data_IF_669725905678
#
_entry.id   IF_669725905678
#
_cell.length_a   1.000
_cell.length_b   1.000
_cell.length_c   1.000
_cell.angle_alpha   90.00
_cell.angle_beta   90.00
_cell.angle_gamma   90.00
#
_symmetry.space_group_name_H-M   'P 1'
#
loop_
_entity.id
_entity.type
_entity.pdbx_description
1 polymer ?
#
# COMPACT_ATOMS: atom_id res chain seq x y z
N UNK A 1 60.41 -32.46 -4.69
CA UNK A 1 59.44 -32.42 -5.31
C UNK A 1 58.14 -32.85 -4.75
N UNK A 2 57.30 -32.99 -4.09
CA UNK A 2 56.21 -33.41 -3.68
C UNK A 2 55.04 -33.24 -4.36
N UNK A 3 54.43 -34.31 -4.84
CA UNK A 3 53.18 -33.92 -5.70
C UNK A 3 51.99 -33.46 -5.39
N UNK A 4 50.76 -32.66 -5.86
CA UNK A 4 49.77 -32.11 -4.91
C UNK A 4 48.92 -33.10 -5.37
N UNK A 5 48.34 -33.09 -3.96
CA UNK A 5 47.07 -33.93 -3.76
C UNK A 5 45.99 -33.37 -4.18
N UNK A 6 45.60 -34.25 -5.40
CA UNK A 6 44.19 -34.14 -5.92
C UNK A 6 43.01 -33.77 -5.09
N UNK A 7 41.98 -32.50 -4.49
CA UNK A 7 41.21 -32.70 -4.00
C UNK A 7 40.08 -32.80 -4.94
N UNK A 8 39.63 -34.52 -4.29
CA UNK A 8 38.32 -35.42 -4.79
C UNK A 8 37.84 -34.33 -4.35
N UNK A 9 36.52 -34.04 -5.25
CA UNK A 9 35.09 -33.56 -5.41
C UNK A 9 33.79 -34.54 -4.60
N UNK A 10 33.81 -34.34 -4.02
CA UNK A 10 32.27 -35.30 -3.36
C UNK A 10 31.49 -35.24 -4.25
N UNK A 11 30.97 -36.66 -4.64
CA UNK A 11 29.62 -36.81 -5.96
C UNK A 11 28.31 -36.01 -5.77
N UNK A 12 28.30 -35.00 -6.70
CA UNK A 12 26.77 -34.73 -6.86
C UNK A 12 26.16 -35.34 -6.37
N UNK A 13 25.06 -34.60 -5.68
CA UNK A 13 23.49 -35.79 -5.14
C UNK A 13 22.96 -36.15 -6.42
N UNK A 14 22.31 -37.08 -6.36
CA UNK A 14 21.07 -37.45 -7.82
C UNK A 14 20.05 -36.35 -8.03
N UNK A 15 20.20 -35.31 -9.02
CA UNK A 15 19.05 -34.25 -9.21
C UNK A 15 17.51 -35.11 -9.12
N UNK A 16 17.01 -34.81 -7.92
CA UNK A 16 15.44 -35.81 -8.33
C UNK A 16 14.57 -35.18 -9.16
N UNK A 17 13.91 -35.85 -9.62
CA UNK A 17 12.77 -35.83 -11.22
C UNK A 17 11.95 -34.71 -9.79
N UNK A 18 11.40 -33.54 -10.32
CA UNK A 18 10.23 -32.61 -9.57
C UNK A 18 8.91 -33.28 -9.46
N UNK A 19 8.46 -34.20 -10.55
CA UNK A 19 7.35 -34.84 -9.51
C UNK A 19 7.49 -35.86 -7.84
N UNK A 20 9.19 -36.20 -8.04
CA UNK A 20 9.35 -36.49 -6.61
C UNK A 20 9.14 -35.89 -5.71
N UNK A 21 9.72 -34.43 -5.48
CA UNK A 21 9.92 -33.41 -4.48
C UNK A 21 8.41 -33.37 -4.56
N UNK A 22 7.72 -32.88 -5.17
CA UNK A 22 6.40 -32.37 -5.00
C UNK A 22 5.24 -33.69 -4.68
N UNK A 23 5.91 -34.96 -4.90
CA UNK A 23 4.76 -35.76 -3.50
C UNK A 23 5.37 -35.84 -1.94
N UNK A 24 6.50 -35.69 -2.26
CA UNK A 24 7.29 -35.56 -0.78
C UNK A 24 6.33 -34.22 -0.06
N UNK A 25 6.71 -33.18 -0.74
CA UNK A 25 6.09 -32.21 -0.25
C UNK A 25 4.30 -32.11 -0.04
N UNK A 26 4.19 -32.84 -0.94
CA UNK A 26 2.53 -32.89 -0.73
C UNK A 26 2.17 -33.83 0.47
N UNK A 27 2.97 -35.19 1.19
CA UNK A 27 3.06 -35.45 2.03
C UNK A 27 3.63 -35.14 3.46
N UNK A 28 4.11 -33.98 3.12
CA UNK A 28 5.11 -33.47 4.42
C UNK A 28 3.76 -32.33 4.86
N UNK A 29 2.85 -32.09 4.18
CA UNK A 29 1.84 -30.97 4.28
C UNK A 29 0.36 -31.69 4.64
N UNK A 30 0.40 -32.86 3.87
CA UNK A 30 -0.52 -33.95 4.95
C UNK A 30 -0.04 -34.25 6.48
N UNK A 31 0.89 -34.18 6.71
CA UNK A 31 1.51 -34.25 8.06
C UNK A 31 0.77 -33.06 9.13
N UNK A 32 1.11 -31.68 8.37
CA UNK A 32 0.95 -30.54 9.26
C UNK A 32 -1.19 -31.10 9.18
N UNK A 33 -1.35 -31.09 8.10
CA UNK A 33 -3.11 -31.22 8.33
C UNK A 33 -3.42 -32.19 9.40
N UNK A 34 -2.64 -33.28 9.35
CA UNK A 34 -2.79 -34.23 10.78
C UNK A 34 -2.30 -33.67 12.11
N UNK A 35 -1.76 -32.44 12.12
CA UNK A 35 -0.76 -31.62 13.20
C UNK A 35 0.16 -32.68 13.78
N UNK A 36 1.09 -33.57 12.80
CA UNK A 36 1.56 -33.85 13.39
C UNK A 36 2.95 -32.87 12.50
N UNK A 37 3.42 -31.96 13.19
CA UNK A 37 4.84 -31.14 12.82
C UNK A 37 5.87 -31.90 12.82
N UNK A 38 6.12 -33.02 14.19
CA UNK A 38 7.83 -33.57 13.73
C UNK A 38 7.26 -34.42 12.76
N UNK A 39 6.60 -35.34 12.12
CA UNK A 39 6.57 -35.87 10.84
C UNK A 39 6.82 -35.18 9.85
N UNK A 40 6.33 -33.96 10.46
CA UNK A 40 6.50 -33.07 8.69
C UNK A 40 7.51 -32.83 8.67
N UNK A 41 8.16 -32.18 9.95
CA UNK A 41 9.76 -32.17 9.86
C UNK A 41 10.91 -32.91 9.46
N UNK A 42 11.03 -34.20 9.68
CA UNK A 42 11.56 -34.81 8.89
C UNK A 42 11.79 -34.99 7.95
N UNK A 43 10.19 -35.11 6.61
CA UNK A 43 9.95 -34.67 5.53
C UNK A 43 11.02 -33.65 4.89
N UNK A 44 10.87 -32.55 5.52
CA UNK A 44 11.41 -31.49 4.83
C UNK A 44 12.83 -31.56 5.02
N UNK A 45 13.13 -31.96 6.38
CA UNK A 45 15.21 -32.52 6.52
C UNK A 45 15.48 -33.45 5.27
N UNK A 46 14.96 -34.46 5.46
CA UNK A 46 15.00 -35.63 3.86
C UNK A 46 15.11 -34.61 2.56
N UNK A 47 14.27 -33.98 2.64
CA UNK A 47 13.88 -33.26 1.10
C UNK A 47 14.84 -32.30 1.11
N UNK A 48 15.63 -31.21 1.77
CA UNK A 48 16.47 -30.29 2.04
C UNK A 48 17.93 -31.43 1.95
N UNK A 49 18.12 -32.18 2.09
CA UNK A 49 19.33 -33.34 2.83
C UNK A 49 19.83 -33.93 0.94
N UNK A 50 18.47 -34.07 0.14
CA UNK A 50 18.73 -34.87 -0.66
C UNK A 50 18.19 -34.13 -2.53
N UNK A 51 17.63 -32.90 -2.07
CA UNK A 51 17.19 -32.16 -3.14
C UNK A 51 17.65 -30.74 -3.36
N UNK A 52 18.23 -30.57 -2.14
CA UNK A 52 20.13 -29.30 -2.06
C UNK A 52 18.44 -28.07 -1.70
N UNK A 53 19.50 -26.56 -2.23
CA UNK A 53 19.07 -25.47 -2.53
C UNK A 53 18.19 -25.18 -3.86
N UNK A 54 17.38 -26.08 -3.84
CA UNK A 54 16.46 -26.00 -5.38
C UNK A 54 15.12 -24.64 -4.60
N UNK A 55 14.49 -23.73 -5.43
CA UNK A 55 13.79 -22.92 -5.23
C UNK A 55 12.13 -23.51 -5.13
N UNK A 56 11.74 -24.20 -5.74
CA UNK A 56 10.64 -25.07 -5.61
C UNK A 56 10.50 -25.49 -4.38
N UNK A 57 11.69 -26.10 -3.64
CA UNK A 57 11.55 -27.11 -2.38
C UNK A 57 11.68 -25.98 -1.13
N UNK A 58 12.58 -24.80 -0.72
CA UNK A 58 12.19 -23.86 -0.36
C UNK A 58 11.37 -23.00 -0.32
N UNK A 59 10.91 -22.64 -1.30
CA UNK A 59 9.22 -21.80 -1.24
C UNK A 59 8.05 -22.89 -0.66
N UNK A 60 8.10 -23.86 -1.29
CA UNK A 60 6.86 -25.06 -0.94
C UNK A 60 7.05 -25.24 0.84
N UNK A 61 8.34 -25.28 1.51
CA UNK A 61 8.57 -25.54 3.21
C UNK A 61 8.00 -24.33 3.19
N UNK A 62 8.89 -23.36 3.30
CA UNK A 62 8.13 -21.56 3.50
C UNK A 62 6.91 -21.78 3.87
N UNK A 63 6.35 -21.80 2.33
CA UNK A 63 4.46 -21.79 2.65
C UNK A 63 3.83 -22.64 2.88
N UNK A 64 4.19 -23.96 3.46
CA UNK A 64 3.60 -24.82 4.30
C UNK A 64 3.77 -24.33 5.84
N UNK A 65 4.89 -24.32 6.18
CA UNK A 65 5.05 -24.29 7.26
C UNK A 65 3.61 -22.93 7.76
N UNK A 66 4.64 -21.24 6.98
CA UNK A 66 3.83 -20.40 7.40
C UNK A 66 2.24 -20.53 7.17
N UNK A 67 1.67 -20.90 6.58
CA UNK A 67 0.63 -21.27 6.45
C UNK A 67 -0.09 -22.10 7.66
N UNK A 68 0.46 -22.62 8.19
CA UNK A 68 -0.12 -23.24 10.11
C UNK A 68 0.93 -22.49 11.29
N UNK A 69 1.33 -21.30 10.37
CA UNK A 69 1.68 -20.39 11.74
C UNK A 69 2.76 -20.88 12.41
N UNK A 70 3.85 -21.75 11.89
CA UNK A 70 5.23 -22.70 12.39
C UNK A 70 6.14 -21.66 11.76
N UNK A 71 6.10 -20.54 12.00
CA UNK A 71 7.18 -19.24 11.63
C UNK A 71 8.70 -18.92 12.11
N UNK A 72 8.67 -20.37 13.52
CA UNK A 72 10.38 -20.63 13.51
C UNK A 72 11.19 -22.09 13.29
N UNK A 73 10.30 -22.91 12.78
CA UNK A 73 11.15 -23.93 11.50
C UNK A 73 11.29 -23.09 10.44
N UNK A 74 10.31 -22.19 9.69
CA UNK A 74 10.96 -21.34 8.63
C UNK A 74 12.36 -20.48 8.96
N UNK A 75 12.35 -20.13 9.91
CA UNK A 75 13.42 -19.34 9.98
C UNK A 75 14.83 -20.77 10.22
N UNK A 76 14.50 -21.63 10.71
CA UNK A 76 15.76 -22.30 11.21
C UNK A 76 15.49 -23.40 9.73
N UNK A 77 14.83 -23.82 9.02
CA UNK A 77 15.16 -24.83 8.06
C UNK A 77 15.33 -23.54 6.70
N UNK A 78 14.89 -22.80 6.36
CA UNK A 78 14.80 -22.16 4.99
C UNK A 78 16.12 -20.91 5.13
N UNK A 79 16.32 -20.03 6.46
CA UNK A 79 16.77 -18.74 6.48
C UNK A 79 18.68 -18.99 6.19
N UNK A 80 18.78 -20.26 6.39
CA UNK A 80 20.68 -20.65 6.50
C UNK A 80 20.45 -21.06 4.79
N UNK A 81 19.85 -21.04 3.99
CA UNK A 81 19.93 -21.46 2.73
C UNK A 81 19.36 -20.46 1.73
N UNK A 82 18.68 -19.38 2.10
CA UNK A 82 18.09 -18.54 1.15
C UNK A 82 19.04 -17.86 0.43
N UNK A 83 19.06 -18.23 -0.98
CA UNK A 83 20.08 -16.90 -1.61
C UNK A 83 19.18 -16.05 -2.66
N UNK A 84 18.64 -14.96 -2.57
CA UNK A 84 17.56 -14.05 -3.28
C UNK A 84 17.50 -14.25 -4.95
N UNK A 85 18.73 -14.14 -5.46
CA UNK A 85 19.49 -14.50 -6.96
C UNK A 85 18.35 -15.89 -7.26
N UNK A 86 18.98 -17.05 -6.64
CA UNK A 86 18.77 -18.45 -6.74
C UNK A 86 17.24 -18.56 -6.68
N UNK A 87 16.83 -18.31 -5.32
CA UNK A 87 15.87 -18.81 -5.05
C UNK A 87 14.41 -17.90 -5.25
N UNK A 88 14.44 -16.77 -5.47
CA UNK A 88 13.79 -15.55 -6.07
C UNK A 88 12.90 -15.19 -4.85
N UNK A 89 11.95 -14.37 -4.83
CA UNK A 89 11.56 -13.23 -4.00
C UNK A 89 10.66 -13.97 -3.02
N UNK A 90 9.47 -15.43 -3.49
CA UNK A 90 8.51 -15.66 -3.01
C UNK A 90 9.24 -16.27 -1.17
N UNK A 91 10.18 -16.79 -1.50
CA UNK A 91 11.28 -17.44 -0.33
C UNK A 91 11.39 -16.57 0.45
N UNK A 92 11.85 -15.59 0.28
CA UNK A 92 12.26 -14.12 0.78
C UNK A 92 11.16 -13.46 1.61
N UNK A 93 10.10 -13.20 1.01
CA UNK A 93 8.98 -12.51 1.25
C UNK A 93 8.18 -13.65 2.45
N UNK A 94 8.32 -14.98 2.65
CA UNK A 94 8.07 -15.87 3.46
C UNK A 94 8.67 -15.69 4.95
N UNK A 95 10.39 -15.95 4.65
CA UNK A 95 11.09 -15.18 5.24
C UNK A 95 10.91 -14.37 6.55
N UNK A 96 10.82 -12.78 5.80
CA UNK A 96 10.30 -11.40 6.11
C UNK A 96 9.08 -11.62 6.89
N UNK A 97 7.98 -12.16 6.84
CA UNK A 97 7.54 -12.68 7.38
C UNK A 97 7.50 -13.24 9.01
N UNK A 98 7.99 -14.10 8.79
CA UNK A 98 8.23 -14.98 9.45
C UNK A 98 9.21 -14.09 11.01
N UNK A 99 10.19 -13.14 10.48
CA UNK A 99 11.21 -12.72 11.23
C UNK A 99 10.22 -11.50 11.35
N UNK A 100 9.16 -10.49 11.01
CA UNK A 100 8.13 -9.86 11.53
C UNK A 100 7.67 -10.78 12.67
N UNK A 101 7.08 -11.78 12.52
CA UNK A 101 6.42 -12.73 13.72
C UNK A 101 6.87 -12.74 14.58
N UNK A 102 8.20 -12.93 14.31
CA UNK A 102 9.15 -13.51 15.52
C UNK A 102 10.28 -11.99 16.28
N UNK A 103 9.36 -10.45 15.68
CA UNK A 103 9.81 -9.93 16.32
C UNK A 103 11.70 -9.18 15.71
N UNK A 104 12.38 -10.25 15.28
CA UNK A 104 13.51 -9.42 14.39
C UNK A 104 13.66 -8.54 13.74
N UNK A 105 13.58 -6.99 14.35
CA UNK A 105 13.22 -6.45 12.94
C UNK A 105 14.64 -6.28 12.20
N UNK A 106 16.00 -6.73 13.14
CA UNK A 106 17.75 -6.44 11.91
C UNK A 106 17.75 -7.96 11.32
N UNK A 107 17.01 -9.22 11.35
CA UNK A 107 16.94 -9.96 10.36
C UNK A 107 15.56 -9.97 9.02
N UNK A 108 15.09 -9.43 9.57
CA UNK A 108 13.94 -8.71 8.97
C UNK A 108 14.34 -7.52 7.61
N UNK A 109 14.76 -6.29 8.42
CA UNK A 109 15.77 -5.33 7.77
C UNK A 109 17.05 -5.91 6.85
N UNK A 110 17.45 -6.88 7.14
CA UNK A 110 18.06 -7.31 6.25
C UNK A 110 17.68 -8.03 4.47
N UNK A 111 16.54 -9.23 5.16
CA UNK A 111 15.64 -9.44 4.03
C UNK A 111 15.19 -8.88 3.31
N UNK A 112 15.00 -7.77 3.66
CA UNK A 112 14.11 -6.45 3.10
C UNK A 112 14.82 -5.86 2.13
N UNK A 113 16.28 -5.40 2.48
CA UNK A 113 17.24 -4.96 1.86
C UNK A 113 17.82 -6.02 0.47
N UNK A 114 17.34 -7.06 0.70
CA UNK A 114 18.08 -8.06 -0.02
C UNK A 114 16.62 -8.46 -1.94
N UNK A 115 16.04 -8.12 -1.15
CA UNK A 115 14.42 -8.12 -1.60
C UNK A 115 14.52 -6.93 -2.83
N UNK A 116 15.08 -6.01 -2.19
CA UNK A 116 14.54 -4.43 -2.73
C UNK A 116 15.82 -4.50 -3.87
N UNK A 117 16.79 -5.16 -3.32
CA UNK A 117 18.39 -5.28 -4.66
C UNK A 117 17.32 -5.82 -5.64
N UNK A 118 16.82 -6.84 -5.65
CA UNK A 118 16.36 -7.07 -7.09
C UNK A 118 15.49 -6.60 -8.08
N UNK A 119 15.53 -5.58 -7.43
CA UNK A 119 14.97 -4.35 -8.51
C UNK A 119 13.50 -5.15 -9.08
N UNK A 120 12.50 -5.45 -8.55
CA UNK A 120 11.15 -6.23 -9.20
C UNK A 120 10.14 -5.05 -8.75
N UNK A 121 9.81 -4.43 -10.00
CA UNK A 121 8.18 -3.44 -9.90
C UNK A 121 7.11 -3.56 -9.03
N UNK A 122 6.57 -5.22 -9.38
CA UNK A 122 5.34 -5.94 -9.14
C UNK A 122 5.82 -6.16 -7.19
N UNK A 123 7.19 -5.65 -6.98
CA UNK A 123 6.54 -6.34 -5.49
C UNK A 123 7.21 -5.04 -4.72
N UNK A 124 7.41 -4.01 -5.21
CA UNK A 124 7.71 -2.69 -4.42
C UNK A 124 6.31 -2.20 -3.38
N UNK A 125 5.83 -2.05 -3.42
CA UNK A 125 4.11 -2.16 -3.06
C UNK A 125 4.27 -3.02 -1.65
N UNK A 126 4.79 -4.06 -2.00
CA UNK A 126 4.46 -5.09 -0.97
C UNK A 126 5.66 -4.85 -0.30
N UNK A 127 6.88 -4.35 -0.37
CA UNK A 127 8.21 -4.45 0.05
C UNK A 127 8.14 -3.11 0.91
N UNK A 128 7.73 -2.12 0.61
CA UNK A 128 7.19 -0.70 1.15
C UNK A 128 6.45 -1.24 2.90
N UNK A 129 5.53 -2.04 2.19
CA UNK A 129 4.45 -2.01 3.39
C UNK A 129 5.32 -3.18 4.82
N UNK A 130 5.99 -3.89 4.48
CA UNK A 130 7.42 -4.33 5.50
C UNK A 130 8.32 -3.43 5.68
N UNK A 131 8.69 -2.84 5.30
CA UNK A 131 9.69 -1.62 5.65
C UNK A 131 9.11 -0.72 6.56
N UNK A 132 7.84 -0.40 6.67
CA UNK A 132 6.47 0.42 7.70
C UNK A 132 6.54 -0.36 8.66
N UNK A 133 6.49 -1.85 9.01
CA UNK A 133 6.02 -2.81 9.72
C UNK A 133 7.99 -2.69 10.48
N UNK A 134 8.69 -3.01 9.71
CA UNK A 134 9.78 -2.89 10.71
C UNK A 134 10.41 -1.70 11.12
N UNK A 135 9.96 -0.65 10.78
CA UNK A 135 10.53 0.71 11.02
C UNK A 135 9.62 0.90 12.67
N UNK A 136 7.99 0.43 12.76
CA UNK A 136 7.36 0.27 13.97
C UNK A 136 8.37 -0.12 15.11
N UNK A 137 8.74 -1.83 14.74
CA UNK A 137 9.66 -2.80 15.57
C UNK A 137 10.57 -2.18 16.01
N UNK A 138 11.59 -1.38 15.25
CA UNK A 138 12.63 -0.41 16.05
C UNK A 138 12.10 0.14 16.25
N UNK A 139 11.60 1.32 16.58
CA UNK A 139 10.51 2.03 17.42
C UNK A 139 10.39 1.96 18.78
N UNK A 140 9.85 0.52 18.78
CA UNK A 140 9.31 0.23 19.91
C UNK A 140 10.38 -1.07 20.89
N UNK A 141 11.51 -0.75 20.29
CA UNK A 141 12.63 -1.39 20.59
C UNK A 141 13.51 -0.04 21.42
N UNK A 142 13.33 1.10 20.92
CA UNK A 142 14.17 2.29 21.78
C UNK A 142 13.22 3.03 22.01
N UNK A 143 12.28 3.08 22.30
CA UNK A 143 11.21 3.59 23.52
C UNK A 143 11.72 3.54 24.87
N UNK A 144 12.20 4.72 25.90
CA UNK A 144 12.48 4.61 27.59
C UNK A 144 11.53 4.07 27.58
N UNK A 145 11.69 3.04 28.72
CA UNK A 145 11.25 2.07 29.61
C UNK A 145 10.81 2.97 31.12
N UNK A 146 10.11 3.94 31.51
CA UNK A 146 10.01 4.34 32.26
C UNK A 146 9.50 3.46 33.67
N UNK A 147 10.70 3.01 34.30
CA UNK A 147 10.31 2.14 35.57
C UNK A 147 9.35 2.38 36.96
N UNK A 148 7.84 3.00 36.49
CA UNK A 148 7.17 3.54 36.95
C UNK A 148 5.83 3.04 36.93
N UNK A 149 6.08 2.85 35.32
CA UNK A 149 4.34 2.11 34.58
C UNK A 149 4.20 0.84 34.32
N UNK A 150 4.62 0.17 35.52
CA UNK A 150 4.75 -1.34 35.12
C UNK A 150 3.04 -1.84 35.52
N UNK A 151 2.21 -1.01 36.18
CA UNK A 151 0.67 -1.07 36.47
C UNK A 151 -0.58 0.02 35.90
N UNK A 152 -0.93 -0.61 34.80
CA UNK A 152 -1.78 0.15 34.02
C UNK A 152 -1.01 0.38 32.38
N UNK A 153 -0.40 -0.99 31.86
CA UNK A 153 -0.30 -0.18 30.36
C UNK A 153 -1.86 -0.38 29.21
N UNK A 154 -2.26 0.76 29.48
CA UNK A 154 -3.26 0.72 28.69
C UNK A 154 -2.36 1.00 27.25
N UNK A 155 -2.51 -0.30 26.33
CA UNK A 155 -1.75 0.49 25.02
C UNK A 155 -1.90 0.98 24.17
N UNK A 156 -0.95 2.23 24.39
CA UNK A 156 -0.70 3.56 23.22
C UNK A 156 -1.46 3.08 22.16
N UNK A 157 -2.34 4.08 21.47
CA UNK A 157 -3.13 3.08 20.41
C UNK A 157 -2.07 4.07 19.37
N UNK A 158 -1.55 3.31 18.37
CA UNK A 158 -0.62 3.13 17.52
C UNK A 158 -1.22 3.84 15.97
N UNK A 159 -0.58 4.79 15.24
CA UNK A 159 -0.83 5.39 14.37
C UNK A 159 -0.43 4.64 13.11
N UNK A 160 -0.43 3.80 12.37
CA UNK A 160 0.35 3.38 10.64
C UNK A 160 -0.17 4.36 9.88
N UNK A 161 0.97 4.56 8.71
CA UNK A 161 0.51 5.03 7.90
C UNK A 161 0.50 4.12 6.38
N UNK A 162 -0.22 4.40 5.69
CA UNK A 162 -0.74 3.42 4.63
C UNK A 162 -0.59 4.40 3.49
N UNK A 163 1.05 4.00 2.16
CA UNK A 163 0.74 4.56 1.31
C UNK A 163 0.54 3.55 0.13
N UNK A 164 -0.37 4.89 -0.61
CA UNK A 164 -0.70 4.24 -2.45
C UNK A 164 -0.16 5.13 -3.21
N UNK A 165 0.98 4.10 -4.07
CA UNK A 165 1.74 4.68 -5.00
C UNK A 165 1.08 4.55 -6.32
N UNK A 166 -0.25 4.16 -6.71
CA UNK A 166 -0.91 3.89 -8.24
C UNK A 166 -2.26 4.93 -7.67
N UNK A 167 -2.62 4.69 -8.91
CA UNK A 167 -4.23 5.68 -8.75
C UNK A 167 -4.77 4.66 -8.18
N UNK A 168 -5.83 4.89 -6.95
CA UNK A 168 -6.18 4.34 -6.46
C UNK A 168 -7.55 3.07 -7.38
N UNK A 169 -7.78 4.03 -8.13
CA UNK A 169 -9.32 3.21 -9.20
C UNK A 169 -8.28 2.28 -9.74
N UNK A 170 -7.27 2.29 -10.28
CA UNK A 170 -6.37 1.29 -11.00
C UNK A 170 -6.59 -0.54 -10.31
N UNK A 171 -6.48 -0.07 -9.15
CA UNK A 171 -6.58 -1.47 -8.49
C UNK A 171 -8.23 -2.56 -9.71
N UNK A 172 -8.09 -3.80 -9.58
CA UNK A 172 -8.24 -4.80 -10.14
C UNK A 172 -8.44 -4.43 -11.70
N UNK A 173 -7.41 -3.67 -12.27
CA UNK A 173 -7.04 -2.97 -13.67
C UNK A 173 -5.62 -3.81 -14.04
N UNK A 174 -5.17 -4.52 -13.53
CA UNK A 174 -3.77 -5.08 -13.55
C UNK A 174 -3.29 -5.53 -14.54
N UNK A 175 -4.31 -6.35 -15.56
CA UNK A 175 -3.67 -6.84 -16.66
C UNK A 175 -4.17 -5.94 -17.67
N UNK A 176 -4.30 -4.87 -17.90
CA UNK A 176 -4.23 -3.32 -18.28
C UNK A 176 -3.08 -2.19 -18.36
N UNK A 177 -2.28 -2.86 -17.08
CA UNK A 177 -1.23 -1.92 -16.43
C UNK A 177 -0.47 -1.15 -17.83
N UNK A 178 -0.06 -2.01 -18.69
CA UNK A 178 1.05 -1.30 -19.77
C UNK A 178 0.11 -0.23 -20.54
N UNK A 179 -1.17 -0.33 -20.80
CA UNK A 179 -1.94 0.54 -21.70
C UNK A 179 -2.73 1.69 -20.56
N UNK A 180 -2.56 1.36 -19.04
CA UNK A 180 -2.88 2.53 -18.42
C UNK A 180 -2.14 3.47 -17.78
N UNK A 181 -0.79 2.69 -17.06
CA UNK A 181 -0.08 3.52 -16.50
C UNK A 181 1.32 3.73 -16.91
N UNK A 182 1.99 5.30 -16.83
CA UNK A 182 3.10 5.51 -17.71
C UNK A 182 4.37 4.87 -17.18
N UNK A 183 5.38 4.19 -17.83
CA UNK A 183 6.57 3.79 -17.22
C UNK A 183 6.63 4.49 -16.31
N UNK A 184 7.84 4.17 -15.29
CA UNK A 184 8.56 4.85 -14.70
C UNK A 184 10.07 4.98 -14.98
N UNK A 185 10.84 6.21 -15.75
CA UNK A 185 11.82 5.38 -15.93
C UNK A 185 12.72 6.41 -15.37
N UNK A 186 14.04 6.25 -15.07
CA UNK A 186 15.33 7.51 -14.72
C UNK A 186 14.88 7.68 -13.48
N UNK A 187 15.51 9.37 -13.06
CA UNK A 187 15.37 9.94 -11.89
C UNK A 187 14.38 10.24 -11.91
N UNK A 188 13.25 10.20 -10.78
CA UNK A 188 12.27 10.50 -10.96
C UNK A 188 12.47 11.49 -9.62
N UNK A 189 11.30 12.45 -9.19
CA UNK A 189 11.48 13.16 -8.09
C UNK A 189 10.09 12.45 -7.34
N UNK A 190 10.78 12.38 -5.76
CA UNK A 190 9.73 11.98 -5.19
C UNK A 190 9.11 12.45 -4.29
N UNK A 191 7.17 12.22 -4.15
CA UNK A 191 6.93 13.29 -3.23
C UNK A 191 6.16 12.45 -2.99
N UNK A 192 5.27 12.87 -1.47
CA UNK A 192 3.90 12.51 -0.90
C UNK A 192 3.53 13.45 -0.39
N UNK A 193 2.10 13.41 -0.42
CA UNK A 193 0.69 13.72 -0.23
C UNK A 193 0.27 13.11 0.71
N UNK A 194 0.57 13.97 1.85
CA UNK A 194 -0.01 13.51 3.17
C UNK A 194 -1.65 13.81 3.83
N UNK A 195 -2.37 12.90 4.29
CA UNK A 195 -3.92 13.01 4.58
C UNK A 195 -3.75 14.36 5.40
N UNK A 196 -4.82 15.24 5.16
CA UNK A 196 -4.82 16.36 5.77
C UNK A 196 -5.44 16.42 6.81
N UNK A 197 -4.87 17.20 8.03
CA UNK A 197 -5.51 17.27 9.05
C UNK A 197 -7.16 18.60 8.85
N UNK A 198 -7.83 18.25 10.16
CA UNK A 198 -9.04 18.42 10.19
C UNK A 198 -8.99 19.30 11.23
N UNK A 199 -8.41 20.39 11.87
CA UNK A 199 -8.36 21.49 13.20
C UNK A 199 -9.93 21.84 13.23
N UNK A 200 -10.50 21.43 14.46
CA UNK A 200 -11.65 21.87 14.78
C UNK A 200 -12.63 21.63 14.51
N UNK A 201 -12.62 20.48 13.54
CA UNK A 201 -13.97 19.75 12.87
C UNK A 201 -14.59 19.08 13.87
N UNK A 202 -13.88 18.47 14.98
CA UNK A 202 -14.61 17.38 15.73
C UNK A 202 -14.06 17.55 17.17
N UNK A 203 -15.67 17.64 17.95
CA UNK A 203 -15.52 17.59 19.48
C UNK A 203 -14.58 16.81 20.15
N UNK A 204 -14.51 15.58 19.72
CA UNK A 204 -14.21 14.61 20.23
C UNK A 204 -13.48 13.44 18.87
N UNK A 205 -12.18 13.68 18.20
CA UNK A 205 -11.68 12.61 17.43
C UNK A 205 -11.77 11.06 17.39
N UNK A 206 -11.90 10.88 18.16
CA UNK A 206 -11.91 9.67 18.74
C UNK A 206 -13.32 8.88 18.94
N UNK A 207 -14.13 9.79 19.32
CA UNK A 207 -15.37 9.70 18.67
C UNK A 207 -15.84 9.61 17.17
N UNK A 208 -15.25 10.66 16.73
CA UNK A 208 -15.90 10.64 15.37
C UNK A 208 -15.01 9.00 14.74
N UNK A 209 -13.83 8.86 14.76
CA UNK A 209 -13.32 7.72 14.07
C UNK A 209 -14.26 6.71 14.28
N UNK A 210 -14.87 6.07 15.54
CA UNK A 210 -15.50 5.19 15.90
C UNK A 210 -17.35 5.32 15.26
N UNK A 211 -16.93 6.48 14.01
CA UNK A 211 -18.39 6.68 13.29
C UNK A 211 -18.39 6.22 11.78
N UNK A 212 -19.25 6.31 11.04
CA UNK A 212 -18.82 5.76 9.90
C UNK A 212 -18.31 7.35 9.07
N UNK A 213 -17.27 7.49 7.62
CA UNK A 213 -16.25 8.36 7.51
C UNK A 213 -17.61 9.15 6.88
N UNK A 214 -17.50 10.82 7.17
CA UNK A 214 -18.43 11.98 6.76
C UNK A 214 -17.70 12.24 5.91
N UNK A 215 -18.18 13.21 4.66
CA UNK A 215 -17.44 13.89 3.84
C UNK A 215 -16.18 14.83 4.12
N UNK A 216 -16.42 15.89 4.89
CA UNK A 216 -14.82 16.25 5.31
C UNK A 216 -13.51 15.29 6.19
N UNK A 217 -13.85 13.82 6.22
CA UNK A 217 -12.94 13.17 6.67
C UNK A 217 -12.69 12.38 5.31
N UNK A 218 -13.53 12.29 4.37
CA UNK A 218 -12.89 11.54 3.16
C UNK A 218 -12.14 12.40 2.58
N UNK A 219 -12.80 13.75 2.32
CA UNK A 219 -12.19 14.81 1.16
C UNK A 219 -11.06 14.75 1.91
N UNK A 220 -10.55 15.05 3.02
CA UNK A 220 -9.19 15.10 4.25
C UNK A 220 -8.27 13.63 3.31
N UNK A 221 -8.60 12.75 2.68
CA UNK A 221 -7.78 11.05 2.14
C UNK A 221 -7.75 11.53 0.61
N UNK A 222 -9.19 11.78 0.23
CA UNK A 222 -9.00 11.98 -1.30
C UNK A 222 -8.51 13.17 -1.96
N UNK A 223 -7.70 14.04 -1.47
CA UNK A 223 -7.65 15.31 -2.17
C UNK A 223 -5.98 15.00 -2.21
N UNK A 224 -5.02 14.22 -1.39
CA UNK A 224 -4.09 13.88 -1.44
C UNK A 224 -3.82 12.57 -2.25
N UNK A 225 -4.77 11.47 -1.94
CA UNK A 225 -4.84 10.45 -3.34
C UNK A 225 -5.49 11.14 -4.79
N UNK A 226 -6.13 12.10 -5.14
CA UNK A 226 -6.13 13.12 -6.65
C UNK A 226 -4.67 13.85 -6.61
N UNK A 227 -3.88 14.42 -5.94
CA UNK A 227 -2.96 14.63 -6.10
C UNK A 227 -1.61 13.99 -6.44
N UNK A 228 -1.92 12.71 -6.26
CA UNK A 228 -0.75 11.46 -6.17
C UNK A 228 -1.30 10.80 -7.48
N UNK A 229 -2.39 11.06 -7.35
CA UNK A 229 -2.83 10.39 -9.09
C UNK A 229 -2.53 11.34 -10.02
N UNK A 230 -2.74 12.42 -10.55
CA UNK A 230 -2.08 13.70 -11.17
C UNK A 230 -0.66 13.70 -11.04
N UNK A 231 0.24 13.55 -10.27
CA UNK A 231 1.34 13.15 -10.43
C UNK A 231 2.15 11.93 -10.72
N UNK A 232 1.22 11.02 -10.44
CA UNK A 232 1.60 9.75 -11.37
C UNK A 232 1.49 9.72 -12.69
N UNK A 233 0.52 10.51 -13.48
CA UNK A 233 0.66 10.60 -14.96
C UNK A 233 1.84 11.70 -15.24
N UNK A 234 2.76 12.17 -14.68
CA UNK A 234 3.53 12.88 -14.62
C UNK A 234 4.95 12.10 -15.29
N UNK A 235 6.00 12.73 -16.07
CA UNK A 235 7.11 12.24 -16.54
C UNK A 235 8.23 12.82 -15.58
N UNK A 236 8.17 13.10 -14.82
CA UNK A 236 9.16 14.03 -13.61
C UNK A 236 9.34 12.80 -12.14
N UNK A 237 7.91 12.51 -12.03
CA UNK A 237 7.10 12.21 -10.44
C UNK A 237 7.17 10.55 -9.87
N UNK A 238 7.43 10.58 -8.92
CA UNK A 238 7.12 9.02 -8.44
C UNK A 238 6.19 9.39 -7.14
N UNK A 239 5.06 9.59 -7.26
CA UNK A 239 4.28 10.33 -6.12
C UNK A 239 3.95 8.96 -5.05
N UNK A 240 3.55 9.00 -3.80
CA UNK A 240 2.23 8.47 -2.94
C UNK A 240 1.56 9.33 -2.10
N UNK A 241 0.75 8.85 -2.53
CA UNK A 241 -0.46 9.44 -0.89
C UNK A 241 -0.12 8.46 0.50
N UNK A 242 -0.07 9.04 1.21
CA UNK A 242 0.40 9.13 2.70
C UNK A 242 -0.70 9.23 3.85
N UNK A 243 -1.48 7.87 4.29
CA UNK A 243 -2.91 7.92 4.93
C UNK A 243 -3.08 7.28 6.32
N UNK A 244 -2.73 8.21 7.50
CA UNK A 244 -3.21 7.41 8.99
C UNK A 244 -4.19 6.55 9.16
N UNK A 245 -3.71 5.33 9.60
CA UNK A 245 -4.62 4.18 10.24
C UNK A 245 -4.39 4.07 11.63
N UNK A 246 -5.62 4.30 12.36
CA UNK A 246 -5.44 4.31 14.04
C UNK A 246 -5.90 2.22 14.18
N UNK A 247 -4.81 1.98 14.75
CA UNK A 247 -4.71 0.64 15.40
C UNK A 247 -4.50 0.58 16.71
N UNK A 248 -5.69 0.00 17.30
CA UNK A 248 -5.81 -0.08 18.91
C UNK A 248 -5.94 -1.74 18.87
N UNK A 249 -4.88 -2.25 19.81
CA UNK A 249 -5.49 -3.70 20.77
C UNK A 249 -6.82 -4.17 20.99
N UNK A 250 -7.09 -5.31 20.30
CA UNK A 250 -8.42 -6.04 20.49
C UNK A 250 -9.20 -5.38 19.88
N UNK A 251 -8.90 -4.19 19.04
CA UNK A 251 -10.25 -3.47 18.01
C UNK A 251 -9.67 -3.20 16.52
N UNK A 252 -11.14 -3.53 16.24
CA UNK A 252 -10.85 -3.29 14.97
C UNK A 252 -10.22 -1.73 14.15
N UNK A 253 -9.17 -1.63 13.61
CA UNK A 253 -8.80 -0.76 12.67
C UNK A 253 -9.79 0.32 12.58
N UNK A 254 -9.11 1.53 12.96
CA UNK A 254 -9.97 3.21 12.04
C UNK A 254 -9.21 3.85 11.49
N UNK A 255 -10.18 4.61 10.52
CA UNK A 255 -9.26 5.43 10.26
C UNK A 255 -8.78 6.99 10.71
N UNK A 256 -7.89 7.02 10.77
CA UNK A 256 -6.93 8.18 11.38
C UNK A 256 -7.97 9.30 10.99
N UNK A 257 -8.31 10.70 12.58
CA UNK A 257 -8.71 11.44 11.70
C UNK A 257 -7.33 12.58 12.37
N UNK A 258 -6.49 13.49 11.96
CA UNK A 258 -5.60 14.24 12.48
C UNK A 258 -6.41 15.76 12.60
N UNK A 259 -6.20 15.86 14.32
CA UNK A 259 -7.06 17.31 14.75
C UNK A 259 -5.95 18.46 14.61
N UNK A 260 -4.66 18.33 14.57
CA UNK A 260 -3.49 19.43 14.00
C UNK A 260 -2.75 19.02 12.48
N UNK A 261 -2.33 20.18 11.87
CA UNK A 261 -1.40 19.96 10.60
C UNK A 261 -0.18 19.31 11.38
N UNK A 262 0.54 19.03 10.59
CA UNK A 262 1.63 18.29 10.96
C UNK A 262 3.01 19.34 11.03
N UNK A 263 3.38 19.07 12.14
CA UNK A 263 4.84 19.84 12.84
C UNK A 263 5.49 19.58 12.25
N UNK A 264 7.51 20.62 11.58
CA UNK A 264 8.31 20.24 11.51
C UNK A 264 9.28 19.14 12.21
N UNK A 265 8.66 18.40 13.41
CA UNK A 265 8.88 17.56 13.75
C UNK A 265 8.42 15.94 13.36
N UNK A 266 7.18 16.32 13.17
CA UNK A 266 6.31 15.27 12.36
C UNK A 266 6.98 14.26 10.93
N UNK A 267 7.33 16.07 10.18
CA UNK A 267 8.07 15.59 9.28
C UNK A 267 9.30 15.08 9.04
N UNK A 268 9.81 15.49 10.06
CA UNK A 268 11.42 14.83 10.32
C UNK A 268 10.87 13.61 10.54
N UNK A 269 10.32 12.81 11.11
CA UNK A 269 9.96 11.73 11.66
C UNK A 269 10.00 10.72 10.38
N UNK A 270 8.74 11.45 9.29
CA UNK A 270 8.20 10.93 7.90
C UNK A 270 9.71 10.82 6.77
N UNK A 271 10.25 11.62 7.51
CA UNK A 271 11.37 11.54 6.44
C UNK A 271 12.53 10.86 6.72
N UNK A 272 13.12 10.77 8.28
CA UNK A 272 13.64 9.45 8.67
C UNK A 272 13.29 7.98 8.09
N UNK A 273 12.19 7.56 7.92
CA UNK A 273 11.12 6.68 7.73
C UNK A 273 11.02 6.32 6.70
N UNK A 274 11.21 7.33 5.57
CA UNK A 274 10.50 7.44 4.25
C UNK A 274 11.93 7.77 3.09
N UNK A 275 12.78 7.14 3.20
CA UNK A 275 14.16 7.45 2.64
C UNK A 275 13.93 8.03 0.71
N UNK A 276 14.52 9.32 0.66
CA UNK A 276 14.60 9.96 -0.51
C UNK A 276 13.73 10.09 -1.09
N UNK A 277 12.59 10.93 -0.47
CA UNK A 277 11.28 11.68 -0.72
C UNK A 277 12.48 13.20 -1.06
N UNK A 278 11.86 13.64 -2.15
CA UNK A 278 12.46 14.86 -2.35
C UNK A 278 11.29 16.30 -1.83
N UNK A 279 10.06 16.01 -1.97
CA UNK A 279 8.92 16.81 -1.37
C UNK A 279 7.94 16.33 -0.68
N UNK A 280 7.38 16.75 0.28
CA UNK A 280 6.55 16.51 1.53
C UNK A 280 5.46 17.36 1.13
N UNK A 281 3.74 16.98 1.01
CA UNK A 281 2.47 17.97 0.59
C UNK A 281 2.05 17.90 2.12
N UNK A 282 1.84 18.57 3.28
CA UNK A 282 0.86 18.41 4.19
C UNK A 282 -0.50 19.53 4.24
N UNK A 283 -0.84 19.80 4.91
CA UNK A 283 -2.28 20.63 5.22
C UNK A 283 -3.38 20.01 6.13
N UNK A 284 -3.89 21.13 6.00
CA UNK A 284 -5.50 21.07 6.53
C UNK A 284 -6.43 21.55 5.90
N UNK A 285 -7.93 20.89 6.08
CA UNK A 285 -9.08 21.28 5.27
C UNK A 285 -10.10 21.33 6.59
N UNK A 286 -10.60 22.67 6.23
CA UNK A 286 -11.43 23.04 7.49
C UNK A 286 -13.14 23.26 6.71
N UNK A 287 -14.21 23.00 7.52
CA UNK A 287 -15.69 23.46 7.26
C UNK A 287 -15.93 24.23 8.42
N UNK A 288 -16.44 25.89 7.45
CA UNK A 288 -17.34 26.87 8.16
C UNK A 288 -18.67 27.04 8.08
N UNK A 289 -19.76 26.16 8.40
CA UNK A 289 -21.25 26.40 7.65
C UNK A 289 -21.09 25.57 6.62
N UNK A 290 -21.51 26.19 4.91
CA UNK A 290 -21.40 26.20 3.68
C UNK A 290 -20.49 25.61 3.10
N UNK A 291 -18.95 26.87 3.80
CA UNK A 291 -17.62 26.66 3.05
C UNK A 291 -16.72 25.94 3.61
N UNK A 292 -15.88 25.63 2.54
CA UNK A 292 -14.88 24.69 3.28
C UNK A 292 -13.50 25.33 2.36
N UNK A 293 -12.45 25.39 3.39
CA UNK A 293 -11.11 26.06 3.45
C UNK A 293 -10.30 24.90 3.25
N UNK A 294 -9.40 25.08 2.31
CA UNK A 294 -7.93 24.38 2.27
C UNK A 294 -6.73 24.81 2.35
N UNK A 295 -5.47 24.42 3.12
CA UNK A 295 -4.14 24.90 3.19
C UNK A 295 -3.33 23.65 2.92
N UNK A 296 -2.43 24.07 1.74
CA UNK A 296 -1.73 23.00 1.55
C UNK A 296 -0.55 23.94 1.66
N UNK A 297 0.60 22.75 2.21
CA UNK A 297 2.11 23.18 2.50
C UNK A 297 3.11 22.36 1.38
N UNK A 298 3.57 23.01 1.02
CA UNK A 298 5.36 22.32 0.10
C UNK A 298 5.90 22.23 0.79
N UNK A 299 6.77 20.54 1.14
CA UNK A 299 8.06 20.79 2.14
C UNK A 299 8.57 20.70 0.90
N UNK A 300 9.99 20.80 1.16
CA UNK A 300 11.62 20.43 0.56
C UNK A 300 12.00 19.68 1.67
N UNK A 301 12.04 18.16 1.57
CA UNK A 301 12.28 17.32 2.42
C UNK A 301 13.97 17.59 2.57
N UNK A 302 15.10 17.54 2.00
CA UNK A 302 16.64 17.93 2.30
C UNK A 302 16.19 19.51 3.25
N UNK A 303 15.76 20.28 3.26
CA UNK A 303 16.05 21.11 3.91
C UNK A 303 15.33 21.94 4.41
N UNK A 304 14.11 20.82 4.89
CA UNK A 304 13.16 20.67 6.06
C UNK A 304 12.60 22.05 6.05
N UNK A 305 12.14 22.59 4.72
CA UNK A 305 11.48 24.10 4.42
C UNK A 305 10.33 23.92 3.92
N UNK A 306 9.47 24.93 4.36
CA UNK A 306 8.61 25.05 3.53
C UNK A 306 8.73 26.27 2.22
N UNK A 307 8.59 25.81 1.10
CA UNK A 307 8.75 26.09 0.12
C UNK A 307 7.35 27.13 -0.57
N UNK A 308 6.46 26.93 -0.40
CA UNK A 308 5.23 27.26 -0.80
C UNK A 308 3.85 26.83 0.37
N UNK A 309 2.82 27.78 0.44
CA UNK A 309 1.47 27.33 0.80
C UNK A 309 0.30 27.96 -0.37
N UNK A 310 -0.16 27.03 -0.43
CA UNK A 310 -1.16 27.09 -1.37
C UNK A 310 -2.70 27.37 -0.58
N UNK A 311 -3.97 27.90 -1.13
CA UNK A 311 -4.98 27.97 -0.02
C UNK A 311 -5.66 28.69 -1.16
N UNK A 312 -7.21 27.55 -0.80
CA UNK A 312 -8.58 27.99 -1.77
C UNK A 312 -9.99 27.95 -0.70
N UNK A 313 -10.74 28.32 -0.85
CA UNK A 313 -11.86 28.58 -0.31
C UNK A 313 -13.12 28.52 -1.24
N UNK A 314 -13.92 27.15 -1.05
CA UNK A 314 -14.95 26.41 -1.93
C UNK A 314 -16.72 26.25 -0.86
N UNK A 315 -17.78 26.84 -1.20
CA UNK A 315 -18.92 26.59 -1.39
C UNK A 315 -19.09 25.58 -2.10
N UNK A 316 -20.06 24.66 -1.73
CA UNK A 316 -21.01 23.70 -2.54
C UNK A 316 -20.87 24.04 -4.20
N UNK A 317 -21.37 25.51 -4.84
CA UNK A 317 -21.80 26.07 -5.74
C UNK A 317 -20.72 26.05 -6.42
N UNK A 318 -19.44 26.69 -5.98
CA UNK A 318 -17.97 26.81 -6.66
C UNK A 318 -16.77 25.49 -6.31
N UNK A 319 -17.33 24.92 -5.80
CA UNK A 319 -15.89 24.06 -5.25
C UNK A 319 -15.32 23.35 -6.71
N UNK A 320 -16.33 22.64 -7.70
CA UNK A 320 -15.51 22.57 -8.97
C UNK A 320 -14.43 23.70 -9.46
N UNK A 321 -14.60 25.08 -10.00
CA UNK A 321 -14.07 26.01 -10.25
C UNK A 321 -12.96 26.28 -9.26
N UNK A 322 -13.10 26.27 -7.76
CA UNK A 322 -11.85 26.61 -7.10
C UNK A 322 -11.01 25.92 -6.96
N UNK A 323 -11.46 24.30 -7.10
CA UNK A 323 -10.50 23.12 -7.13
C UNK A 323 -9.70 22.83 -7.83
N UNK A 324 -10.46 23.22 -9.08
CA UNK A 324 -9.30 22.97 -10.64
C UNK A 324 -8.75 24.17 -10.57
N UNK A 325 -8.50 25.16 -9.84
CA UNK A 325 -7.58 26.51 -9.95
C UNK A 325 -6.46 26.28 -8.84
N UNK A 326 -6.95 24.91 -7.88
CA UNK A 326 -6.04 25.32 -6.97
C UNK A 326 -5.16 24.28 -7.42
N UNK A 327 -5.89 23.17 -8.21
CA UNK A 327 -4.90 21.99 -8.77
C UNK A 327 -4.10 22.15 -10.27
N UNK A 328 -4.47 23.50 -10.69
CA UNK A 328 -3.35 24.15 -11.86
C UNK A 328 -2.72 25.13 -11.24
N UNK A 329 -3.04 25.44 -10.44
CA UNK A 329 -1.79 26.23 -9.40
C UNK A 329 -0.12 25.13 -8.72
N UNK A 330 -0.79 24.40 -8.34
CA UNK A 330 0.06 22.93 -7.35
C UNK A 330 0.20 22.75 -9.06
N UNK A 331 0.24 22.03 -9.93
CA UNK A 331 0.99 21.68 -11.40
C UNK A 331 1.76 22.81 -12.01
N UNK A 332 1.58 24.10 -11.65
CA UNK A 332 2.06 24.57 -12.25
C UNK A 332 3.73 24.99 -11.60
N UNK A 333 3.37 25.00 -10.63
CA UNK A 333 4.34 25.89 -9.00
C UNK A 333 5.51 24.25 -9.59
N UNK A 334 4.62 23.38 -9.45
CA UNK A 334 5.75 21.83 -9.45
C UNK A 334 6.22 21.36 -10.89
N UNK A 335 6.02 22.39 -11.57
CA UNK A 335 6.58 21.87 -13.26
C UNK A 335 6.12 20.65 -13.67
N UNK A 336 4.74 20.52 -13.41
CA UNK A 336 4.22 19.54 -13.87
C UNK A 336 4.39 19.08 -15.08
N UNK A 337 4.50 18.19 -16.10
CA UNK A 337 4.10 17.22 -17.16
C UNK A 337 4.29 16.30 -17.41
N UNK A 338 2.95 15.96 -18.85
CA UNK A 338 2.17 14.79 -19.13
C UNK A 338 3.71 14.05 -19.17
N UNK A 339 3.30 12.90 -18.80
CA UNK A 339 3.73 11.41 -19.62
C UNK A 339 3.62 11.30 -20.83
N UNK A 340 4.57 11.19 -21.50
CA UNK A 340 4.38 10.79 -23.03
C UNK A 340 4.18 9.06 -23.49
N UNK A 341 3.51 8.72 -22.85
CA UNK A 341 2.53 7.23 -22.70
C UNK A 341 1.97 6.67 -21.50
N UNK A 342 0.72 5.78 -22.01
CA UNK A 342 -0.34 5.10 -20.91
C UNK A 342 -1.56 6.41 -21.42
N UNK A 343 -2.36 6.03 -20.51
CA UNK A 343 -3.33 6.43 -20.09
C UNK A 343 -3.29 8.28 -20.12
N UNK A 344 -3.25 8.93 -21.51
CA UNK A 344 -3.18 10.47 -21.37
C UNK A 344 -4.52 11.60 -19.80
N UNK A 345 -3.53 11.67 -19.42
CA UNK A 345 -4.57 12.30 -18.11
C UNK A 345 -4.85 13.45 -18.52
N UNK A 346 -6.03 13.73 -18.05
CA UNK A 346 -7.19 14.57 -18.15
C UNK A 346 -7.64 15.01 -16.94
N UNK A 347 -7.39 16.50 -16.51
CA UNK A 347 -7.92 16.96 -14.98
C UNK A 347 -9.69 16.46 -15.33
N UNK A 348 -9.87 16.68 -14.38
CA UNK A 348 -11.37 16.25 -14.08
C UNK A 348 -12.40 17.54 -14.02
N UNK A 349 -13.61 17.35 -14.79
CA UNK A 349 -13.96 18.34 -15.59
C UNK A 349 -14.86 18.59 -13.80
N UNK A 350 -15.32 17.74 -13.19
CA UNK A 350 -15.80 17.88 -11.87
C UNK A 350 -14.96 17.17 -10.61
N UNK A 351 -14.29 18.34 -10.29
CA UNK A 351 -13.21 17.80 -9.69
C UNK A 351 -14.30 17.18 -8.34
N UNK A 352 -14.59 17.65 -7.54
CA UNK A 352 -15.56 17.60 -6.48
C UNK A 352 -16.24 16.04 -6.47
N UNK A 353 -16.74 16.24 -7.80
CA UNK A 353 -17.20 14.77 -7.93
C UNK A 353 -16.28 13.56 -8.02
N UNK A 354 -15.39 13.66 -8.44
CA UNK A 354 -13.79 13.25 -8.69
C UNK A 354 -13.36 12.88 -7.14
N UNK A 355 -13.04 13.50 -6.14
CA UNK A 355 -13.19 13.60 -4.79
C UNK A 355 -14.02 12.38 -4.57
N UNK A 356 -15.30 12.73 -4.64
CA UNK A 356 -16.26 11.18 -3.84
C UNK A 356 -15.92 10.02 -4.79
N UNK A 357 -15.52 10.09 -6.01
CA UNK A 357 -15.07 8.66 -6.67
C UNK A 357 -14.40 8.33 -5.76
N UNK A 358 -12.73 9.03 -5.66
CA UNK A 358 -11.43 8.71 -5.52
C UNK A 358 -11.59 8.06 -3.87
N UNK A 359 -12.67 8.98 -2.87
CA UNK A 359 -12.81 8.81 -1.65
C UNK A 359 -13.37 7.36 -1.63
N UNK A 360 -14.29 6.74 -2.38
CA UNK A 360 -14.95 6.08 -2.64
C UNK A 360 -13.81 4.60 -2.91
N UNK A 361 -13.19 4.42 -3.50
CA UNK A 361 -12.77 3.87 -4.13
C UNK A 361 -11.34 3.33 -3.11
N UNK A 362 -10.63 4.35 -2.89
CA UNK A 362 -10.12 3.98 -1.56
C UNK A 362 -10.96 3.44 0.01
N UNK A 363 -11.60 3.45 0.37
CA UNK A 363 -12.52 3.32 1.82
C UNK A 363 -12.95 2.02 0.98
N UNK A 364 -13.26 1.09 -0.39
CA UNK A 364 -13.46 0.01 -0.75
C UNK A 364 -12.02 -0.69 -0.63
N UNK A 365 -11.23 -0.38 -0.76
CA UNK A 365 -9.26 -0.66 -1.10
C UNK A 365 -9.49 -0.78 0.21
N UNK A 366 -9.04 -0.10 1.76
CA UNK A 366 -8.93 -0.32 2.62
C UNK A 366 -9.90 -1.41 3.35
N UNK A 367 -11.16 -1.73 2.91
CA UNK A 367 -12.03 -2.27 3.08
C UNK A 367 -11.54 -4.17 2.82
N UNK A 368 -11.57 -4.04 1.41
CA UNK A 368 -10.30 -5.29 0.59
C UNK A 368 -9.52 -5.41 1.14
N UNK A 369 -8.28 -4.77 2.03
CA UNK A 369 -7.17 -5.18 2.64
C UNK A 369 -7.39 -5.67 4.11
N UNK A 370 -8.40 -5.56 4.14
CA UNK A 370 -8.77 -6.22 5.87
C UNK A 370 -8.07 -4.79 6.74
N UNK A 371 -7.69 -3.70 6.25
CA UNK A 371 -7.24 -2.48 7.02
C UNK A 371 -8.61 -1.83 7.74
N UNK A 372 -9.50 -1.32 7.61
CA UNK A 372 -10.87 -0.91 8.39
C UNK A 372 -11.91 -2.56 7.94
N UNK A 373 -12.73 -2.24 8.51
CA UNK A 373 -14.03 -2.84 9.06
C UNK A 373 -15.16 -2.13 7.42
N UNK A 374 -15.91 -3.27 6.95
CA UNK A 374 -16.90 -3.12 6.08
C UNK A 374 -17.95 -1.68 6.81
N UNK A 375 -18.09 -1.67 8.07
CA UNK A 375 -19.35 -0.58 8.71
C UNK A 375 -18.74 0.95 8.26
N UNK A 376 -17.64 1.04 8.45
CA UNK A 376 -16.70 2.32 8.22
C UNK A 376 -16.92 3.14 6.86
N UNK A 377 -17.16 2.29 5.67
CA UNK A 377 -17.62 3.09 4.42
C UNK A 377 -18.62 3.48 4.71
N UNK A 378 -18.92 4.85 4.39
CA UNK A 378 -19.87 5.88 4.45
C UNK A 378 -20.90 5.42 3.05
N UNK A 379 -22.29 6.09 3.12
CA UNK A 379 -23.32 6.05 1.65
C UNK A 379 -22.55 5.47 0.00
N UNK A 380 -22.06 4.35 0.44
CA UNK A 380 -21.65 3.46 -0.95
C UNK A 380 -22.48 3.83 -2.15
N UNK A 381 -23.90 3.48 -1.95
CA UNK A 381 -24.58 3.84 -3.20
C UNK A 381 -24.47 4.97 -3.27
N UNK A 382 -24.59 6.03 -2.71
CA UNK A 382 -24.84 7.82 -3.35
C UNK A 382 -23.20 7.77 -3.72
N UNK A 383 -22.18 7.56 -3.35
CA UNK A 383 -21.02 7.55 -4.06
C UNK A 383 -20.80 6.68 -5.44
N UNK A 384 -21.59 5.72 -5.65
CA UNK A 384 -21.21 5.09 -6.90
C UNK A 384 -22.22 5.49 -7.48
N UNK A 385 -23.27 6.28 -7.47
CA UNK A 385 -24.12 6.72 -8.16
C UNK A 385 -23.60 8.19 -9.02
N UNK A 386 -22.81 8.84 -7.81
CA UNK A 386 -21.59 9.78 -8.14
C UNK A 386 -20.85 9.87 -9.28
N UNK A 387 -20.02 8.78 -9.07
CA UNK A 387 -19.04 8.07 -9.97
C UNK A 387 -19.61 7.57 -11.27
N UNK A 388 -21.11 7.17 -11.25
CA UNK A 388 -21.59 6.66 -12.54
C UNK A 388 -22.34 7.92 -13.08
N UNK A 389 -22.48 8.85 -12.67
CA UNK A 389 -22.99 10.30 -13.45
C UNK A 389 -21.63 10.99 -14.02
N UNK A 390 -20.51 10.73 -13.46
CA UNK A 390 -19.32 11.20 -14.24
C UNK A 390 -18.55 10.37 -14.88
N UNK A 391 -19.07 9.00 -14.95
CA UNK A 391 -18.18 7.95 -15.96
C UNK A 391 -18.12 8.14 -17.26
N UNK A 392 -18.99 9.00 -18.06
CA UNK A 392 -18.78 9.01 -19.34
C UNK A 392 -17.50 10.70 -20.05
N UNK A 393 -17.20 11.02 -19.50
CA UNK A 393 -16.46 12.21 -18.97
C UNK A 393 -15.19 12.15 -20.06
N UNK A 394 -14.60 10.87 -19.22
CA UNK A 394 -13.24 10.83 -19.96
C UNK A 394 -13.00 9.09 -19.74
N UNK A 395 -12.37 8.59 -20.24
CA UNK A 395 -11.54 7.31 -20.01
C UNK A 395 -11.26 7.20 -18.65
N UNK A 396 -10.75 8.05 -17.85
CA UNK A 396 -10.15 7.72 -16.57
C UNK A 396 -11.61 7.48 -15.25
N UNK A 397 -12.13 8.62 -15.55
CA UNK A 397 -13.53 8.16 -15.14
C UNK A 397 -14.44 6.95 -15.23
N UNK A 398 -14.79 6.72 -16.48
CA UNK A 398 -14.99 4.78 -16.74
C UNK A 398 -14.51 3.93 -16.12
N UNK A 399 -13.02 3.62 -16.18
CA UNK A 399 -11.99 2.94 -15.61
C UNK A 399 -12.35 2.86 -13.93
N UNK A 400 -11.96 4.06 -13.35
CA UNK A 400 -12.93 4.61 -11.90
C UNK A 400 -14.43 4.20 -11.56
N UNK A 401 -15.29 4.31 -12.53
CA UNK A 401 -16.14 4.00 -12.14
C UNK A 401 -16.70 2.23 -12.15
N UNK A 402 -16.19 1.59 -13.37
CA UNK A 402 -16.08 0.43 -13.38
C UNK A 402 -14.89 -0.03 -12.13
N UNK A 403 -13.65 0.21 -12.08
CA UNK A 403 -13.74 -0.54 -10.63
C UNK A 403 -14.17 -0.13 -9.38
N UNK A 404 -14.46 0.69 -9.16
CA UNK A 404 -15.20 0.41 -7.44
C UNK A 404 -16.41 -0.09 -7.69
N UNK A 405 -17.24 0.32 -9.17
CA UNK A 405 -18.66 -0.79 -8.86
C UNK A 405 -18.50 -2.33 -8.60
N UNK A 406 -17.04 -2.71 -9.52
CA UNK A 406 -17.17 -4.28 -9.37
C UNK A 406 -16.61 -4.85 -8.35
N UNK A 407 -16.08 -3.88 -7.26
CA UNK A 407 -14.97 -3.73 -6.05
C UNK A 407 -16.26 -3.69 -4.93
N UNK A 408 -17.58 -2.71 -5.13
CA UNK A 408 -18.26 -2.82 -3.95
C UNK A 408 -19.37 -3.97 -4.32
N UNK A 409 -19.33 -4.16 -5.56
CA UNK A 409 -20.21 -5.34 -6.01
C UNK A 409 -20.35 -6.68 -4.97
N UNK A 410 -18.71 -6.94 -5.01
CA UNK A 410 -18.17 -7.84 -3.95
C UNK A 410 -18.44 -7.65 -2.52
N UNK A 411 -18.95 -6.67 -2.32
CA UNK A 411 -19.25 -6.33 -0.78
C UNK A 411 -20.88 -6.28 -0.50
N UNK A 412 -21.17 -5.96 -1.46
CA UNK A 412 -23.04 -6.43 -1.85
C UNK A 412 -23.79 -5.47 -1.96
N UNK A 413 -23.19 -4.16 -2.72
CA UNK A 413 -23.68 -2.91 -2.84
C UNK A 413 -23.26 -2.89 -4.58
N UNK A 414 -24.73 -2.68 -5.08
CA UNK A 414 -25.18 -2.73 -5.89
C UNK A 414 -25.46 -1.11 -7.22
N UNK A 415 -24.59 -1.18 -8.27
CA UNK A 415 -24.57 0.81 -8.64
C UNK A 415 -25.85 0.55 -9.58
N UNK A 416 -25.86 2.10 -9.95
CA UNK A 416 -27.14 2.22 -10.91
C UNK A 416 -26.81 1.19 -12.37
N UNK A 417 -27.71 0.61 -13.23
CA UNK A 417 -27.96 0.12 -14.65
C UNK A 417 -27.94 0.57 -15.33
N UNK A 418 -27.32 0.71 -16.66
CA UNK A 418 -27.45 1.44 -17.58
C UNK A 418 -26.25 2.48 -18.21
N UNK A 419 -25.68 2.68 -17.22
CA UNK A 419 -24.29 3.85 -17.13
C UNK A 419 -23.82 3.63 -18.32
N UNK A 420 -23.56 4.82 -18.87
CA UNK A 420 -22.92 5.64 -20.11
C UNK A 420 -21.43 5.62 -19.64
N UNK A 421 -20.93 4.83 -20.29
CA UNK A 421 -19.27 4.96 -20.48
C UNK A 421 -18.12 5.82 -21.56
N UNK A 422 -17.50 5.95 -21.64
CA UNK A 422 -16.98 6.53 -22.49
C UNK A 422 -16.38 5.96 -23.71
N UNK A 423 -16.75 6.13 -24.75
CA UNK A 423 -16.28 4.92 -26.04
C UNK A 423 -14.91 5.33 -26.73
N UNK A 424 -14.45 4.38 -25.97
CA UNK A 424 -13.05 3.71 -26.08
C UNK A 424 -12.61 2.19 -26.20
N UNK A 425 -11.71 1.89 -26.71
CA UNK A 425 -11.60 0.33 -26.70
C UNK A 425 -10.56 -0.45 -25.64
N UNK A 426 -10.39 0.66 -24.86
CA UNK A 426 -9.71 0.24 -23.18
C UNK A 426 -10.64 0.21 -22.10
N UNK A 427 -11.46 0.95 -22.18
CA UNK A 427 -12.74 1.10 -21.64
C UNK A 427 -13.91 -0.09 -22.05
N UNK A 428 -13.77 -0.45 -23.00
CA UNK A 428 -14.61 -2.01 -23.40
C UNK A 428 -13.86 -2.77 -22.48
N UNK A 429 -12.08 -3.25 -22.78
CA UNK A 429 -11.59 -4.26 -22.27
C UNK A 429 -11.47 -4.46 -21.25
N UNK A 430 -11.33 -3.20 -20.49
CA UNK A 430 -11.66 -2.88 -18.93
C UNK A 430 -13.03 -3.57 -18.64
N UNK A 431 -14.14 -3.11 -19.09
CA UNK A 431 -15.76 -3.89 -18.98
C UNK A 431 -15.56 -5.37 -18.89
N UNK A 432 -14.99 -5.90 -19.22
CA UNK A 432 -14.88 -7.31 -19.77
C UNK A 432 -13.88 -8.29 -18.59
N UNK A 433 -12.43 -7.62 -18.51
CA UNK A 433 -11.99 -7.95 -17.13
C UNK A 433 -12.74 -7.86 -15.63
N UNK A 434 -13.42 -6.93 -15.65
CA UNK A 434 -14.11 -6.47 -14.19
C UNK A 434 -15.50 -7.01 -14.52
N UNK A 435 -16.15 -7.72 -15.69
CA UNK A 435 -17.01 -8.49 -15.41
C UNK A 435 -17.54 -9.27 -14.74
N UNK A 436 -18.54 -9.80 -13.73
CA UNK A 436 -18.63 -11.04 -12.83
C UNK A 436 -18.50 -12.26 -13.12
#
# INVERSE_FOLDING_TARGET
MTPPLREIAAPAAPIQPAAEVGARLAAARAKLEALDLPGALVIYEELLAVAGERADVLVGISGDLGARGHVGQIIELVAPRYDAERHGPATGINLLQAYLVTRNADAAQHVLDILFALNRPELEERLHGFSNAIAEMIHERHAPLDPGAVAQIAEVPKVGLITISKPIWFYGLEPLAEKILPPKEGRLRRVAFAQLALPGAYANVNAAMAQPEDELARLSRALPAWLAETFYFSSAYAPVAALGVMNRPGLAAQPMIFGAEWSAENLSQLVETSEGLDYVFTGALRAMGDEFEIILRVWEVKKLKERKAFSAKWTRATADAELAKLHELIRTFMEWKPAGAGLAYAAPAQPRAWLDTLGASLGTFLVEKNILPKETIAASDALLATAAAGAAAAEASSLAYLSLSARLAKLGVNGPTGVTLCASPLVAEAKQILAP
#
